data_IF_613128085967
#
_entry.id   IF_613128085967
#
_cell.length_a   1.000
_cell.length_b   1.000
_cell.length_c   1.000
_cell.angle_alpha   90.00
_cell.angle_beta   90.00
_cell.angle_gamma   90.00
#
_symmetry.space_group_name_H-M   'P 1'
#
loop_
_entity.id
_entity.type
_entity.pdbx_description
1 polymer ?
#
# COMPACT_ATOMS: atom_id res chain seq x y z
N UNK A 1 -29.79 7.54 -1.81
CA UNK A 1 -29.81 9.19 -1.72
C UNK A 1 -29.67 9.93 -2.74
N UNK A 2 -30.20 11.18 -2.53
CA UNK A 2 -30.31 11.58 -3.99
C UNK A 2 -29.10 12.92 -4.39
N UNK A 3 -27.96 12.59 -3.48
CA UNK A 3 -26.99 13.49 -3.43
C UNK A 3 -25.77 12.76 -3.94
N UNK A 4 -24.98 13.21 -4.48
CA UNK A 4 -23.59 13.00 -4.39
C UNK A 4 -22.59 13.64 -3.25
N UNK A 5 -21.99 12.83 -3.05
CA UNK A 5 -20.97 13.50 -1.79
C UNK A 5 -19.47 13.89 -2.26
N UNK A 6 -18.86 14.82 -2.39
CA UNK A 6 -17.77 14.86 -2.90
C UNK A 6 -17.05 15.34 -1.74
N UNK A 7 -15.79 14.53 -1.50
CA UNK A 7 -14.61 14.54 -0.44
C UNK A 7 -13.23 15.25 -0.47
N UNK A 8 -12.95 16.60 0.11
CA UNK A 8 -11.70 16.94 -0.33
C UNK A 8 -10.24 16.39 0.74
N UNK A 9 -9.09 16.26 0.16
CA UNK A 9 -7.83 15.60 1.01
C UNK A 9 -7.85 15.37 2.35
N UNK A 10 -8.22 16.88 2.99
CA UNK A 10 -8.28 16.92 3.99
C UNK A 10 -9.46 16.12 4.92
N UNK A 11 -10.77 16.15 4.23
CA UNK A 11 -11.36 15.34 4.64
C UNK A 11 -11.57 13.58 4.75
N UNK A 12 -10.73 13.35 3.71
CA UNK A 12 -10.10 11.85 3.40
C UNK A 12 -9.67 11.34 4.66
N UNK A 13 -8.59 12.01 4.77
CA UNK A 13 -7.15 12.03 5.39
C UNK A 13 -8.06 12.07 7.34
N UNK A 14 -9.11 12.95 7.52
CA UNK A 14 -9.48 12.57 9.15
C UNK A 14 -10.77 11.70 9.19
N UNK A 15 -10.89 11.57 7.86
CA UNK A 15 -12.26 9.73 8.01
C UNK A 15 -11.25 8.47 7.77
N UNK A 16 -10.22 8.45 7.92
CA UNK A 16 -9.36 7.06 7.62
C UNK A 16 -8.47 7.04 8.97
N UNK A 17 -9.36 6.51 9.90
CA UNK A 17 -8.33 6.25 11.39
C UNK A 17 -7.65 4.75 10.80
N UNK A 18 -6.23 4.28 11.13
CA UNK A 18 -5.37 3.39 10.86
C UNK A 18 -5.93 2.27 11.45
N UNK A 19 -6.26 1.95 12.47
CA UNK A 19 -6.90 0.66 12.90
C UNK A 19 -8.09 0.43 12.73
N UNK A 20 -9.01 0.76 12.08
CA UNK A 20 -10.10 0.63 11.54
C UNK A 20 -10.09 0.42 10.07
N UNK A 21 -9.09 1.07 9.53
CA UNK A 21 -8.86 0.91 8.37
C UNK A 21 -7.68 -0.40 8.13
N UNK A 22 -6.52 -0.71 8.64
CA UNK A 22 -6.07 -2.02 8.50
C UNK A 22 -7.04 -3.11 8.96
N UNK A 23 -8.12 -2.89 9.94
CA UNK A 23 -9.54 -4.22 10.16
C UNK A 23 -9.95 -4.36 8.56
N UNK A 24 -10.63 -3.34 8.09
CA UNK A 24 -11.18 -3.82 6.81
C UNK A 24 -10.30 -4.16 5.65
N UNK A 25 -9.03 -3.76 5.86
CA UNK A 25 -8.40 -3.99 4.77
C UNK A 25 -8.01 -5.99 4.89
N UNK A 26 -7.88 -6.44 5.88
CA UNK A 26 -7.94 -7.39 6.17
C UNK A 26 -9.33 -8.40 5.93
N UNK A 27 -10.35 -7.55 6.08
CA UNK A 27 -11.50 -8.21 5.54
C UNK A 27 -11.31 -8.06 4.31
N UNK A 28 -11.15 -7.43 3.36
CA UNK A 28 -10.97 -7.09 2.27
C UNK A 28 -10.24 -8.11 1.21
N UNK A 29 -9.39 -8.09 1.84
CA UNK A 29 -8.07 -9.09 1.21
C UNK A 29 -8.75 -10.52 1.60
N UNK A 30 -9.66 -11.08 2.64
CA UNK A 30 -9.72 -12.49 2.65
C UNK A 30 -11.14 -12.88 1.95
N UNK A 31 -12.03 -11.44 1.59
CA UNK A 31 -13.32 -11.62 0.44
C UNK A 31 -12.71 -11.85 -1.00
N UNK A 32 -11.61 -11.24 -1.53
CA UNK A 32 -11.10 -11.34 -2.69
C UNK A 32 -10.38 -12.76 -2.82
N UNK A 33 -9.80 -13.24 -2.24
CA UNK A 33 -9.28 -14.78 -1.54
C UNK A 33 -10.42 -15.72 -2.03
N UNK A 34 -11.54 -15.08 -1.29
CA UNK A 34 -12.51 -15.82 -1.25
C UNK A 34 -13.65 -16.17 -2.64
N UNK A 35 -13.24 -15.27 -3.35
CA UNK A 35 -14.26 -14.85 -4.62
C UNK A 35 -15.02 -13.91 -4.44
N UNK A 36 -15.86 -12.94 -3.52
CA UNK A 36 -16.63 -12.24 -2.26
C UNK A 36 -16.38 -10.83 -3.36
N UNK A 37 -15.40 -10.80 -4.66
CA UNK A 37 -14.70 -8.94 -5.00
C UNK A 37 -14.60 -9.71 -6.04
N UNK A 38 -14.85 -8.90 -7.70
CA UNK A 38 -14.43 -8.96 -8.93
C UNK A 38 -13.55 -7.53 -9.17
N UNK A 39 -12.15 -7.61 -9.89
CA UNK A 39 -11.00 -7.12 -9.91
C UNK A 39 -10.44 -6.74 -10.87
N UNK A 40 -10.97 -6.56 -12.18
CA UNK A 40 -10.36 -6.56 -13.03
C UNK A 40 -8.76 -5.59 -12.99
N UNK A 41 -7.50 -6.43 -14.07
CA UNK A 41 -6.27 -5.83 -13.77
C UNK A 41 -6.49 -4.08 -14.70
N UNK A 42 -5.68 -3.01 -14.15
CA UNK A 42 -5.85 -2.04 -14.36
C UNK A 42 -5.94 -1.49 -15.79
N UNK A 43 -6.42 -0.85 -16.46
CA UNK A 43 -6.08 -0.32 -17.63
C UNK A 43 -5.37 0.98 -17.73
N UNK A 44 -4.96 1.45 -18.57
CA UNK A 44 -4.23 2.98 -18.92
C UNK A 44 -4.66 3.30 -20.15
N UNK A 45 -4.59 4.69 -20.03
CA UNK A 45 -4.61 5.46 -21.72
C UNK A 45 -2.92 6.28 -21.35
N UNK A 46 -1.91 6.09 -22.10
CA UNK A 46 -0.96 7.08 -22.61
C UNK A 46 -1.06 8.12 -23.21
N UNK A 47 -0.28 9.44 -22.41
CA UNK A 47 -0.31 10.23 -22.76
C UNK A 47 1.48 10.72 -23.32
N UNK A 48 1.51 12.06 -24.05
CA UNK A 48 3.00 12.47 -24.22
C UNK A 48 3.52 13.16 -22.51
N UNK A 49 4.98 12.44 -21.93
CA UNK A 49 5.22 12.37 -20.58
C UNK A 49 4.59 11.83 -19.51
N UNK A 50 3.14 11.12 -20.00
CA UNK A 50 2.50 10.43 -18.84
C UNK A 50 1.66 9.31 -19.21
N UNK A 51 0.78 8.90 -18.23
CA UNK A 51 -0.01 8.29 -18.26
C UNK A 51 -1.99 8.45 -17.44
N UNK A 52 -2.79 8.08 -17.54
CA UNK A 52 -4.11 7.57 -16.61
C UNK A 52 -4.58 6.17 -16.99
N UNK A 53 -4.33 5.80 -15.87
CA UNK A 53 -4.80 4.46 -15.27
C UNK A 53 -6.49 4.73 -14.68
N UNK A 54 -6.93 2.82 -15.22
CA UNK A 54 -8.36 3.45 -14.08
C UNK A 54 -8.40 1.88 -13.34
N UNK A 55 -8.91 1.71 -12.27
CA UNK A 55 -8.76 0.69 -11.58
C UNK A 55 -9.82 0.79 -10.95
N UNK A 56 -10.69 -0.34 -11.75
CA UNK A 56 -12.34 -0.64 -11.51
C UNK A 56 -12.25 -1.85 -10.35
N UNK A 57 -13.18 -1.75 -9.43
CA UNK A 57 -13.29 -3.13 -8.59
C UNK A 57 -14.35 -2.97 -8.25
N UNK A 58 -15.11 -4.06 -7.51
CA UNK A 58 -16.51 -4.50 -6.73
C UNK A 58 -15.59 -5.14 -5.12
N UNK A 59 -16.27 -4.73 -4.34
CA UNK A 59 -15.63 -5.42 -3.18
C UNK A 59 -17.36 -5.74 -2.47
N UNK A 60 -17.64 -6.80 -1.85
CA UNK A 60 -18.70 -7.70 -1.31
C UNK A 60 -18.59 -6.32 0.37
N UNK A 61 -20.06 -5.73 0.67
CA UNK A 61 -20.01 -4.53 1.65
C UNK A 61 -19.70 -3.63 1.57
N UNK A 62 -18.53 -3.12 0.38
CA UNK A 62 -18.41 -1.89 0.20
C UNK A 62 -19.14 -1.25 -0.58
N UNK A 63 -19.27 -2.24 -2.22
CA UNK A 63 -19.68 -1.87 -3.48
C UNK A 63 -18.82 -1.56 -4.35
N UNK A 64 -19.08 -0.51 -5.60
CA UNK A 64 -18.52 -0.63 -7.23
C UNK A 64 -17.36 0.48 -6.61
N UNK A 65 -16.84 0.33 -7.21
CA UNK A 65 -15.81 1.73 -7.32
C UNK A 65 -14.74 1.74 -8.56
N UNK A 66 -14.01 2.97 -8.90
CA UNK A 66 -13.44 3.34 -9.81
C UNK A 66 -12.14 4.25 -9.44
N UNK A 67 -10.88 3.93 -8.98
CA UNK A 67 -9.81 4.87 -8.87
C UNK A 67 -9.72 5.29 -10.57
N UNK A 68 -9.71 6.15 -10.82
CA UNK A 68 -8.73 7.31 -11.84
C UNK A 68 -7.72 7.71 -10.99
N UNK A 69 -6.25 7.45 -11.91
CA UNK A 69 -5.25 7.95 -11.37
C UNK A 69 -4.08 8.45 -12.76
N UNK A 70 -3.76 9.67 -12.62
CA UNK A 70 -2.94 9.96 -13.77
C UNK A 70 -1.58 9.87 -12.85
N UNK A 71 -0.69 9.22 -13.38
CA UNK A 71 0.76 9.72 -13.40
C UNK A 71 2.11 10.39 -14.11
N UNK A 72 2.44 11.63 -13.96
CA UNK A 72 3.37 12.30 -14.88
C UNK A 72 4.85 12.58 -13.85
N UNK A 73 5.54 11.76 -14.36
CA UNK A 73 7.35 11.70 -13.66
C UNK A 73 7.63 13.02 -14.15
N UNK A 74 7.27 13.88 -15.19
CA UNK A 74 8.17 15.13 -15.24
C UNK A 74 7.78 16.42 -14.33
N UNK A 75 6.56 16.01 -13.05
CA UNK A 75 5.96 16.78 -12.27
C UNK A 75 6.94 16.83 -11.25
N UNK A 76 7.81 15.85 -10.96
CA UNK A 76 9.49 15.70 -10.00
C UNK A 76 9.96 17.32 -9.62
N UNK A 77 9.53 17.68 -7.98
CA UNK A 77 10.15 18.73 -8.32
C UNK A 77 9.87 20.16 -9.10
N UNK A 78 7.81 20.03 -8.97
CA UNK A 78 7.55 21.49 -9.84
C UNK A 78 6.39 21.94 -8.35
N UNK A 79 5.65 22.28 -8.53
CA UNK A 79 4.46 22.50 -7.59
C UNK A 79 3.32 21.59 -8.05
N UNK A 80 3.48 21.03 -9.34
CA UNK A 80 2.35 19.67 -10.17
C UNK A 80 2.49 18.24 -8.92
N UNK A 81 1.80 17.79 -8.63
CA UNK A 81 1.85 16.77 -7.84
C UNK A 81 2.27 15.51 -9.18
N UNK A 82 3.08 14.75 -9.04
CA UNK A 82 3.36 13.69 -10.19
C UNK A 82 2.07 12.60 -10.21
N UNK A 83 1.57 12.26 -8.95
CA UNK A 83 0.19 11.23 -8.73
C UNK A 83 -0.84 12.15 -8.60
N UNK A 84 -1.85 12.13 -8.94
CA UNK A 84 -2.96 13.05 -8.92
C UNK A 84 -4.11 11.66 -9.51
N UNK A 85 -5.33 11.50 -7.90
CA UNK A 85 -6.17 10.40 -8.58
C UNK A 85 -7.58 11.17 -7.90
N UNK A 86 -8.87 10.64 -8.61
CA UNK A 86 -10.08 10.56 -7.71
C UNK A 86 -10.41 8.97 -7.69
N UNK A 87 -11.42 8.59 -6.77
CA UNK A 87 -11.93 7.75 -6.16
C UNK A 87 -13.09 8.07 -6.21
N UNK A 88 -14.45 6.95 -7.17
CA UNK A 88 -15.59 7.43 -7.94
C UNK A 88 -16.08 6.03 -6.73
N UNK A 89 -17.49 5.93 -6.26
CA UNK A 89 -18.17 5.24 -5.25
C UNK A 89 -19.77 4.74 -6.46
N UNK A 90 -19.93 3.66 -6.29
CA UNK A 90 -21.26 3.71 -6.64
C UNK A 90 -22.22 2.80 -5.83
N UNK A 91 -23.12 2.61 -5.44
CA UNK A 91 -24.35 2.13 -4.68
C UNK A 91 -24.74 0.55 -5.47
N UNK A 92 -25.29 -0.07 -4.12
CA UNK A 92 -25.61 -1.09 -5.63
C UNK A 92 -26.81 -1.15 -6.59
N UNK A 93 -27.42 -0.39 -7.32
CA UNK A 93 -27.93 -0.12 -7.79
C UNK A 93 -27.25 0.57 -9.00
N UNK A 94 -25.96 0.72 -8.97
CA UNK A 94 -25.12 1.49 -10.58
C UNK A 94 -25.55 3.19 -9.92
N UNK A 95 -26.00 3.58 -8.66
CA UNK A 95 -25.96 5.35 -8.79
C UNK A 95 -24.47 5.64 -8.12
N UNK A 96 -23.64 6.45 -8.47
CA UNK A 96 -22.86 7.02 -7.71
C UNK A 96 -23.24 8.01 -6.69
N UNK A 97 -22.02 7.96 -5.59
CA UNK A 97 -22.70 8.33 -4.16
C UNK A 97 -21.57 9.45 -3.62
N UNK A 98 -20.49 9.17 -4.13
CA UNK A 98 -19.10 9.69 -3.72
C UNK A 98 -17.98 9.88 -5.11
N UNK A 99 -17.64 11.18 -4.50
CA UNK A 99 -16.31 11.37 -5.41
C UNK A 99 -15.28 11.43 -4.35
N UNK A 100 -13.91 11.51 -4.32
CA UNK A 100 -12.97 11.62 -3.24
C UNK A 100 -11.51 11.67 -3.72
N UNK A 101 -10.45 12.70 -2.96
CA UNK A 101 -9.37 12.62 -3.44
C UNK A 101 -8.89 11.32 -2.95
N UNK A 102 -8.38 10.80 -4.41
CA UNK A 102 -7.78 9.92 -4.62
C UNK A 102 -6.03 9.64 -4.16
N UNK A 103 -5.42 10.21 -4.32
CA UNK A 103 -4.39 10.55 -3.66
C UNK A 103 -3.84 10.26 -2.21
N UNK A 104 -5.04 10.82 -1.84
CA UNK A 104 -4.97 10.49 -0.19
C UNK A 104 -5.36 9.34 0.22
N UNK A 105 -6.41 8.83 -0.59
CA UNK A 105 -6.60 7.37 -0.36
C UNK A 105 -5.64 6.42 -0.73
N UNK A 106 -4.96 6.37 -1.87
CA UNK A 106 -3.86 6.07 -2.11
C UNK A 106 -2.52 5.69 -1.29
N UNK A 107 -2.04 7.03 -0.85
CA UNK A 107 -0.83 7.02 -0.11
C UNK A 107 -1.60 6.37 1.28
N UNK A 108 -2.58 6.46 2.19
CA UNK A 108 -2.93 5.96 3.47
C UNK A 108 -2.92 4.27 3.24
N UNK A 109 -3.90 4.01 2.12
CA UNK A 109 -4.51 2.79 2.12
C UNK A 109 -3.08 1.77 1.68
N UNK A 110 -2.14 2.03 0.75
CA UNK A 110 -1.01 1.59 0.42
C UNK A 110 -0.35 1.30 1.81
N UNK A 111 0.03 1.88 3.01
CA UNK A 111 0.30 1.94 4.00
C UNK A 111 -0.06 0.94 4.84
N UNK A 112 -1.34 1.24 5.20
CA UNK A 112 -2.00 0.54 5.67
C UNK A 112 -2.12 -1.28 5.37
N UNK A 113 -1.85 -1.81 4.00
CA UNK A 113 -1.95 -2.91 3.42
C UNK A 113 -0.88 -3.53 3.55
N UNK A 114 0.59 -2.69 4.06
CA UNK A 114 1.85 -2.96 4.50
C UNK A 114 2.17 -3.81 5.44
N UNK A 115 1.01 -2.48 6.61
CA UNK A 115 0.92 -2.77 7.67
C UNK A 115 0.25 -4.18 8.67
N UNK A 116 -0.75 -4.01 7.41
CA UNK A 116 -1.42 -6.09 7.69
C UNK A 116 -0.89 -6.74 7.40
N UNK A 117 0.18 -6.79 5.97
CA UNK A 117 1.29 -7.73 5.70
C UNK A 117 1.93 -8.18 6.61
N UNK A 118 3.15 -7.12 6.95
CA UNK A 118 3.90 -7.40 8.42
C UNK A 118 3.20 -7.66 9.64
N UNK A 119 2.11 -6.85 9.91
CA UNK A 119 1.13 -8.25 11.21
C UNK A 119 0.84 -9.37 11.16
N UNK A 120 1.18 -10.16 9.83
CA UNK A 120 1.01 -10.90 9.48
C UNK A 120 1.54 -12.22 9.48
N UNK A 121 2.79 -11.32 9.01
CA UNK A 121 4.15 -12.07 8.15
C UNK A 121 5.56 -11.88 9.31
N UNK A 122 5.80 -10.75 10.00
CA UNK A 122 6.79 -10.42 11.01
C UNK A 122 6.84 -11.56 12.34
N UNK A 123 7.87 -11.24 12.80
CA UNK A 123 8.06 -12.28 14.12
C UNK A 123 7.39 -11.49 14.93
N UNK A 124 6.29 -12.45 16.16
CA UNK A 124 5.88 -11.36 17.36
C UNK A 124 6.83 -10.46 17.79
N UNK A 125 7.89 -10.73 17.77
CA UNK A 125 8.81 -9.65 18.98
C UNK A 125 9.34 -9.04 18.35
N UNK A 126 8.94 -8.65 16.96
CA UNK A 126 10.01 -7.55 15.75
C UNK A 126 9.82 -6.35 16.78
N UNK A 127 10.96 -5.39 16.69
CA UNK A 127 10.80 -4.27 17.41
C UNK A 127 11.80 -3.09 16.79
N UNK A 128 12.61 -3.61 15.92
CA UNK A 128 12.90 -2.60 15.21
C UNK A 128 12.70 -2.23 13.60
N UNK A 129 11.91 -1.08 13.47
CA UNK A 129 11.67 -0.86 11.85
C UNK A 129 12.29 -0.07 10.83
N UNK A 130 12.69 -0.37 9.72
CA UNK A 130 13.62 0.39 9.07
C UNK A 130 12.66 1.00 7.78
N UNK A 131 12.27 2.36 7.49
CA UNK A 131 11.62 2.64 6.06
C UNK A 131 12.59 3.24 5.21
N UNK A 132 12.85 2.64 3.87
CA UNK A 132 13.63 2.99 2.64
C UNK A 132 12.99 3.71 2.32
N UNK A 133 12.95 5.08 1.90
CA UNK A 133 12.38 5.72 1.80
C UNK A 133 11.25 7.52 2.34
N UNK A 134 11.86 8.31 1.98
CA UNK A 134 11.14 9.63 2.38
C UNK A 134 10.44 10.47 1.81
N UNK A 135 9.76 9.73 0.70
CA UNK A 135 8.94 10.38 0.12
C UNK A 135 7.00 10.56 0.82
N UNK A 136 6.09 10.71 -0.25
CA UNK A 136 5.29 10.58 0.46
C UNK A 136 4.65 8.91 0.82
N UNK A 137 5.27 7.99 0.57
CA UNK A 137 4.98 6.86 0.96
C UNK A 137 5.50 6.33 2.30
N UNK A 138 6.69 7.12 2.60
CA UNK A 138 7.39 6.89 3.41
C UNK A 138 7.02 7.49 4.49
N UNK A 139 6.25 8.98 4.48
CA UNK A 139 5.47 9.41 5.38
C UNK A 139 4.34 8.62 6.02
N UNK A 140 3.82 8.32 4.89
CA UNK A 140 2.22 7.33 5.25
C UNK A 140 2.38 5.66 5.80
N UNK A 141 3.68 5.20 5.46
CA UNK A 141 4.55 4.28 6.25
C UNK A 141 4.74 4.24 7.74
N UNK A 142 5.31 5.27 8.54
CA UNK A 142 5.60 5.46 9.35
C UNK A 142 4.41 6.18 10.49
N UNK A 143 2.84 6.70 9.44
CA UNK A 143 1.99 6.88 10.06
C UNK A 143 1.45 5.71 10.35
N UNK A 144 1.64 4.45 9.65
CA UNK A 144 0.93 2.95 9.54
C UNK A 144 1.16 2.20 10.57
N UNK A 145 2.30 2.38 10.84
CA UNK A 145 3.15 1.48 11.70
C UNK A 145 3.25 2.08 13.09
N UNK A 146 3.31 3.43 13.09
CA UNK A 146 3.68 3.91 14.72
C UNK A 146 3.17 3.32 15.66
N UNK A 147 1.57 2.35 15.45
CA UNK A 147 1.24 1.72 16.65
C UNK A 147 0.92 0.34 16.40
N UNK A 148 1.43 0.07 15.12
CA UNK A 148 1.37 -1.12 14.83
C UNK A 148 1.86 -2.40 16.23
N UNK A 149 3.20 -2.01 16.11
CA UNK A 149 3.58 -2.78 17.31
C UNK A 149 4.56 -1.93 18.60
N UNK A 150 5.03 -2.43 19.62
CA UNK A 150 5.74 -1.76 20.36
C UNK A 150 7.19 -1.52 20.16
N UNK A 151 7.28 -0.79 19.24
CA UNK A 151 8.65 -0.67 18.48
C UNK A 151 9.48 0.56 19.09
N UNK A 152 11.29 -0.24 19.65
CA UNK A 152 12.19 -0.01 20.36
C UNK A 152 12.95 1.09 19.44
N UNK A 153 12.50 1.21 18.20
CA UNK A 153 13.85 1.82 17.40
C UNK A 153 12.87 1.74 15.59
N UNK A 154 12.96 3.04 15.32
CA UNK A 154 12.89 3.15 13.55
C UNK A 154 13.74 4.10 12.72
N UNK A 155 14.40 3.38 12.03
CA UNK A 155 15.52 3.82 11.19
C UNK A 155 14.90 4.30 9.84
N UNK A 156 15.44 5.41 9.58
CA UNK A 156 14.80 5.95 8.16
C UNK A 156 15.62 6.25 7.15
N UNK A 157 15.61 6.30 5.73
CA UNK A 157 16.89 6.20 4.91
C UNK A 157 16.30 6.55 4.03
N UNK A 158 17.25 7.44 3.12
CA UNK A 158 16.42 8.36 2.31
C UNK A 158 17.56 8.31 1.14
N UNK A 159 17.85 8.54 -0.09
CA UNK A 159 18.60 8.65 -1.04
C UNK A 159 19.18 10.70 -0.52
N UNK A 160 17.69 11.08 -0.67
CA UNK A 160 17.95 12.62 -0.11
C UNK A 160 18.03 12.46 1.26
N UNK A 161 19.05 12.73 2.06
CA UNK A 161 19.55 12.76 3.49
C UNK A 161 18.36 13.32 4.44
N UNK A 162 18.08 14.61 3.77
CA UNK A 162 17.38 15.95 4.27
C UNK A 162 15.68 15.29 4.61
N UNK A 163 15.33 14.76 3.02
CA UNK A 163 13.95 14.13 3.35
C UNK A 163 13.90 12.88 4.09
N UNK A 164 15.27 11.86 4.85
CA UNK A 164 15.31 11.03 5.59
C UNK A 164 15.06 11.92 7.10
N UNK A 165 15.82 13.13 7.39
CA UNK A 165 15.94 13.68 8.51
C UNK A 165 14.20 14.43 9.22
N UNK A 166 13.93 15.01 7.88
CA UNK A 166 12.35 15.31 8.02
C UNK A 166 11.32 14.57 8.21
N UNK A 167 11.35 13.27 7.47
CA UNK A 167 11.09 12.12 8.11
C UNK A 167 10.61 11.74 9.30
N UNK A 168 12.25 11.70 9.85
CA UNK A 168 12.58 11.16 10.95
C UNK A 168 11.97 11.65 12.19
N UNK A 169 11.89 13.40 12.19
CA UNK A 169 11.69 14.03 13.10
C UNK A 169 10.13 14.26 13.64
N UNK A 170 9.06 13.57 12.90
CA UNK A 170 7.76 13.35 12.53
C UNK A 170 7.56 12.34 14.28
N UNK A 171 8.90 11.51 14.90
CA UNK A 171 8.54 10.36 15.35
C UNK A 171 9.59 10.38 16.73
N UNK A 172 9.24 10.12 17.71
CA UNK A 172 10.47 10.45 18.51
C UNK A 172 11.64 9.19 19.07
N UNK A 173 10.80 7.80 18.14
CA UNK A 173 12.12 6.46 18.13
C UNK A 173 12.58 6.54 16.88
N UNK A 174 12.27 7.53 15.94
CA UNK A 174 12.66 7.87 14.53
C UNK A 174 13.80 8.19 14.72
N UNK A 175 15.15 7.93 13.68
CA UNK A 175 16.38 8.36 13.51
C UNK A 175 16.74 8.02 12.02
N UNK A 176 17.31 9.18 11.40
CA UNK A 176 17.72 9.10 9.94
C UNK A 176 18.94 8.90 9.94
N UNK A 177 19.08 7.62 9.37
CA UNK A 177 20.58 6.88 9.47
C UNK A 177 21.22 7.33 7.56
N UNK A 178 22.38 7.06 7.49
CA UNK A 178 23.19 7.84 6.81
C UNK A 178 23.28 6.78 5.38
N UNK A 179 23.06 5.30 5.59
CA UNK A 179 22.97 4.39 4.79
C UNK A 179 21.55 3.75 4.36
N UNK A 180 21.02 2.89 3.33
CA UNK A 180 20.09 2.20 3.52
C UNK A 180 20.93 0.46 4.08
N UNK A 181 21.96 0.76 4.03
CA UNK A 181 22.69 -0.68 4.54
C UNK A 181 22.51 -0.58 6.60
N UNK A 182 22.81 1.06 6.97
CA UNK A 182 22.63 0.99 8.19
C UNK A 182 21.55 0.81 8.85
N UNK A 183 20.59 1.13 7.63
CA UNK A 183 18.81 1.23 8.36
C UNK A 183 18.53 -0.79 8.11
N UNK A 184 18.96 -0.92 7.52
CA UNK A 184 18.45 -2.36 7.44
C UNK A 184 18.95 -3.55 8.12
N UNK A 185 20.36 -3.28 8.26
CA UNK A 185 20.97 -4.48 9.62
C UNK A 185 20.48 -4.59 10.87
N UNK A 186 19.90 -5.50 10.82
CA UNK A 186 19.30 -6.23 12.19
C UNK A 186 17.78 -5.73 12.57
N UNK A 187 17.65 -4.77 11.34
CA UNK A 187 16.08 -4.53 11.38
C UNK A 187 14.97 -5.84 11.33
N UNK A 188 13.92 -5.94 12.03
CA UNK A 188 12.94 -6.73 11.70
C UNK A 188 11.88 -6.72 10.75
N UNK A 189 11.39 -5.11 10.51
CA UNK A 189 10.25 -5.25 9.66
C UNK A 189 11.11 -4.51 9.15
N UNK A 190 11.22 -4.34 7.32
CA UNK A 190 11.90 -3.29 6.39
C UNK A 190 10.29 -2.86 5.35
N UNK A 191 10.39 -2.15 5.26
CA UNK A 191 9.08 -0.63 4.32
C UNK A 191 10.39 -0.32 3.15
N UNK A 192 10.29 -1.01 1.54
CA UNK A 192 10.92 -0.39 0.93
C UNK A 192 9.53 0.80 -0.01
N UNK A 193 9.47 1.52 0.17
CA UNK A 193 8.89 2.71 -0.22
C UNK A 193 9.19 3.91 -1.18
N UNK A 194 10.38 3.30 -1.89
CA UNK A 194 10.62 4.25 -3.37
C UNK A 194 10.18 4.37 -4.57
N UNK A 195 10.69 5.06 -5.51
CA UNK A 195 10.24 4.90 -6.81
C UNK A 195 11.20 4.62 -7.53
N UNK A 196 12.07 4.05 -7.08
CA UNK A 196 13.62 3.19 -7.76
C UNK A 196 12.92 2.38 -9.00
N UNK A 197 14.21 2.28 -9.63
CA UNK A 197 13.78 1.65 -11.22
C UNK A 197 15.16 0.35 -10.86
N UNK A 198 16.06 0.50 -9.66
CA UNK A 198 16.39 -0.49 -9.57
C UNK A 198 16.59 -1.00 -7.62
N UNK A 199 17.14 -2.73 -7.82
CA UNK A 199 16.98 -2.69 -6.46
C UNK A 199 17.58 -1.88 -5.29
N UNK A 200 17.05 -1.56 -4.23
CA UNK A 200 17.71 -0.37 -3.22
C UNK A 200 18.23 -0.99 -1.95
N UNK A 201 17.92 -2.39 -1.87
CA UNK A 201 18.62 -3.43 -0.70
C UNK A 201 19.23 -5.04 -0.84
N UNK A 202 20.49 -5.33 -0.92
CA UNK A 202 21.07 -6.21 -0.84
C UNK A 202 20.04 -7.63 0.40
N UNK A 203 19.90 -9.06 -0.21
CA UNK A 203 19.56 -9.90 0.71
C UNK A 203 20.23 -9.83 1.84
N UNK A 204 22.02 -10.00 1.45
CA UNK A 204 22.95 -9.64 2.40
C UNK A 204 22.64 -8.94 3.39
N UNK A 205 22.29 -8.00 3.97
CA UNK A 205 21.89 -6.87 5.01
C UNK A 205 20.78 -7.72 5.47
N UNK A 206 19.83 -8.27 5.07
CA UNK A 206 18.88 -8.75 5.47
C UNK A 206 19.08 -10.03 7.01
N UNK A 207 18.44 -9.66 8.10
CA UNK A 207 18.55 -10.48 8.94
C UNK A 207 17.89 -11.65 9.04
N UNK A 208 18.05 -13.04 9.43
CA UNK A 208 16.95 -13.99 9.27
C UNK A 208 16.04 -13.69 10.15
N UNK A 209 14.69 -13.97 9.61
CA UNK A 209 13.59 -13.97 10.60
C UNK A 209 13.08 -12.64 10.05
N UNK A 210 13.38 -11.37 9.32
CA UNK A 210 13.21 -10.18 8.75
C UNK A 210 11.67 -10.65 8.24
N UNK A 211 11.16 -9.44 8.35
CA UNK A 211 10.10 -8.93 7.48
C UNK A 211 10.12 -7.80 6.04
N UNK A 212 10.21 -8.50 4.96
CA UNK A 212 10.46 -6.76 3.84
C UNK A 212 9.27 -6.91 2.97
N UNK A 213 8.74 -5.68 3.28
CA UNK A 213 7.96 -5.06 2.58
C UNK A 213 7.68 -4.07 1.64
N UNK A 214 7.35 -4.13 0.03
CA UNK A 214 8.11 -3.44 -1.06
C UNK A 214 6.85 -2.98 -1.60
N UNK A 215 6.45 -1.92 -1.70
CA UNK A 215 5.10 -1.07 -2.34
C UNK A 215 5.76 -0.36 -3.40
N UNK A 216 6.75 -0.34 -4.00
CA UNK A 216 7.28 0.42 -5.30
C UNK A 216 6.77 -0.29 -6.64
N UNK A 217 6.36 0.60 -7.83
CA UNK A 217 5.60 0.10 -8.68
C UNK A 217 6.95 -0.28 -10.10
N UNK A 218 7.84 0.05 -9.74
CA UNK A 218 8.96 -0.41 -10.65
C UNK A 218 9.95 -1.40 -10.20
N UNK A 219 11.16 -0.95 -9.83
CA UNK A 219 12.51 -2.81 -9.50
C UNK A 219 12.96 -2.52 -8.41
N UNK A 220 12.37 -1.52 -6.96
CA UNK A 220 13.04 -1.08 -6.14
C UNK A 220 13.58 -2.87 -5.71
N UNK A 221 12.65 -4.09 -5.41
CA UNK A 221 13.34 -5.35 -4.82
C UNK A 221 13.89 -6.08 -5.23
N UNK A 222 15.00 -6.58 -4.89
CA UNK A 222 16.38 -7.32 -5.73
C UNK A 222 15.69 -8.48 -5.63
N UNK A 223 15.99 -9.02 -6.78
CA UNK A 223 15.48 -10.33 -7.43
C UNK A 223 15.58 -12.11 -6.30
N UNK A 224 16.53 -11.44 -5.68
CA UNK A 224 16.89 -12.84 -4.35
C UNK A 224 16.13 -12.75 -3.09
N UNK A 225 14.92 -11.36 -3.05
CA UNK A 225 13.59 -11.82 -2.33
C UNK A 225 12.91 -12.57 -2.69
N UNK A 226 12.78 -13.24 -4.26
CA UNK A 226 11.75 -13.77 -4.79
C UNK A 226 12.04 -15.15 -5.19
N UNK A 227 13.34 -15.84 -4.25
CA UNK A 227 13.84 -16.91 -4.14
C UNK A 227 12.69 -18.02 -3.28
N UNK A 228 12.38 -17.52 -2.22
CA UNK A 228 10.78 -17.76 -1.23
C UNK A 228 9.73 -17.60 -1.63
N UNK A 229 8.68 -18.07 -0.25
CA UNK A 229 7.47 -17.44 -0.70
C UNK A 229 6.98 -15.96 -1.04
N UNK A 230 6.43 -15.66 -2.04
CA UNK A 230 6.19 -14.13 -1.94
C UNK A 230 4.60 -13.81 -1.40
N UNK A 231 4.45 -13.19 -0.75
CA UNK A 231 2.58 -12.76 -0.54
C UNK A 231 2.47 -11.57 -1.22
N UNK A 232 1.27 -11.25 -1.60
CA UNK A 232 0.87 -10.73 -2.60
C UNK A 232 -0.42 -10.37 -1.97
N UNK A 233 -1.34 -9.03 -2.26
CA UNK A 233 -2.66 -8.52 -2.43
C UNK A 233 -3.41 -9.64 -3.52
N UNK A 234 -3.05 -9.51 -4.24
CA UNK A 234 -3.35 -10.85 -5.72
C UNK A 234 -2.79 -11.24 -6.43
N UNK A 235 -2.78 -12.86 -7.39
CA UNK A 235 -1.60 -13.75 -8.13
C UNK A 235 -1.52 -12.68 -9.16
N UNK A 236 -2.24 -11.90 -9.65
CA UNK A 236 -2.38 -11.08 -11.40
C UNK A 236 -1.08 -10.31 -10.75
N UNK A 237 -0.44 -9.95 -9.51
CA UNK A 237 0.89 -9.53 -8.79
C UNK A 237 2.26 -9.86 -10.13
N UNK A 238 1.82 -11.52 -10.32
CA UNK A 238 3.09 -12.24 -10.81
C UNK A 238 2.47 -12.25 -12.28
N UNK A 239 1.35 -12.05 -12.71
CA UNK A 239 1.24 -12.75 -13.75
C UNK A 239 0.21 -11.95 -15.33
N UNK A 240 0.13 -10.61 -14.45
CA UNK A 240 -0.24 -9.75 -15.26
C UNK A 240 1.12 -8.93 -15.74
N UNK A 241 1.25 -8.27 -16.84
CA UNK A 241 2.42 -7.76 -17.58
C UNK A 241 2.23 -6.09 -16.74
N UNK A 242 3.40 -5.62 -16.50
CA UNK A 242 3.81 -4.32 -15.74
C UNK A 242 2.98 -3.27 -16.53
N UNK A 243 2.32 -1.92 -15.59
CA UNK A 243 2.47 -1.99 -15.01
C UNK A 243 1.53 -2.29 -13.97
N UNK A 244 0.37 -3.08 -14.29
CA UNK A 244 -0.37 -3.43 -13.39
C UNK A 244 0.13 -4.53 -12.86
N UNK A 245 0.92 -5.45 -12.72
CA UNK A 245 1.71 -6.70 -12.32
C UNK A 245 3.06 -5.99 -11.67
N UNK A 246 3.98 -6.73 -10.87
CA UNK A 246 5.09 -6.35 -10.54
C UNK A 246 6.27 -6.99 -11.32
N UNK A 247 6.94 -5.99 -11.87
CA UNK A 247 7.94 -6.17 -12.50
C UNK A 247 9.59 -7.17 -12.25
N UNK A 248 9.46 -7.66 -11.06
CA UNK A 248 9.96 -7.68 -9.90
C UNK A 248 9.50 -9.69 -9.96
N UNK A 249 8.33 -9.69 -10.57
CA UNK A 249 7.30 -10.95 -10.12
C UNK A 249 7.52 -11.96 -11.71
N UNK A 250 7.94 -11.28 -12.34
CA UNK A 250 7.76 -11.81 -13.68
C UNK A 250 8.18 -12.97 -13.63
N UNK A 251 7.59 -13.84 -14.34
CA UNK A 251 8.21 -15.51 -14.82
C UNK A 251 8.80 -16.11 -13.23
N UNK A 252 7.94 -15.79 -11.87
CA UNK A 252 8.07 -16.42 -10.87
C UNK A 252 7.10 -17.74 -10.92
N UNK A 253 7.99 -18.78 -10.15
CA UNK A 253 6.81 -20.36 -9.92
C UNK A 253 5.62 -19.77 -9.07
N UNK A 254 4.72 -20.05 -9.74
CA UNK A 254 3.31 -19.33 -9.18
C UNK A 254 3.00 -19.98 -7.72
N UNK A 255 3.49 -21.32 -7.38
CA UNK A 255 3.37 -22.22 -6.27
C UNK A 255 4.11 -21.69 -5.30
N UNK A 256 4.99 -20.34 -5.33
CA UNK A 256 5.22 -19.40 -4.63
C UNK A 256 4.65 -18.42 -4.01
N UNK A 257 3.73 -17.61 -5.29
CA UNK A 257 2.48 -16.69 -4.94
C UNK A 257 1.61 -16.67 -3.87
N UNK A 258 1.56 -16.35 -2.78
CA UNK A 258 0.49 -16.87 -1.80
C UNK A 258 -0.36 -15.34 -1.66
N UNK A 259 -1.99 -14.97 -1.79
CA UNK A 259 -1.98 -13.85 -1.34
C UNK A 259 -2.52 -13.54 0.39
N UNK A 260 -2.75 -12.27 0.36
CA UNK A 260 -2.66 -12.30 1.64
C UNK A 260 -3.87 -12.91 2.79
N UNK A 261 -5.13 -12.56 1.61
CA UNK A 261 -6.84 -13.29 2.23
C UNK A 261 -6.40 -14.43 2.44
N UNK A 262 -5.03 -15.43 1.86
CA UNK A 262 -5.14 -16.80 2.23
C UNK A 262 -4.92 -17.38 3.38
N UNK A 263 -3.77 -16.25 3.91
CA UNK A 263 -3.19 -16.24 5.42
C UNK A 263 -4.31 -15.51 6.14
N UNK A 264 -5.37 -14.45 6.06
CA UNK A 264 -6.07 -13.95 7.06
C UNK A 264 -7.06 -15.03 7.29
N UNK A 265 -7.64 -15.98 5.85
CA UNK A 265 -8.37 -17.02 5.92
C UNK A 265 -7.92 -18.14 7.23
N UNK A 266 -7.17 -18.26 7.07
CA UNK A 266 -6.30 -19.50 7.98
C UNK A 266 -6.18 -20.25 6.58
N UNK A 267 -5.94 -20.07 5.52
CA UNK A 267 -5.81 -21.21 4.07
C UNK A 267 -4.14 -21.65 3.92
N UNK A 268 -3.23 -20.41 4.35
CA UNK A 268 -1.90 -20.41 4.37
C UNK A 268 -1.27 -20.11 5.82
N UNK A 269 -0.27 -20.73 6.38
CA UNK A 269 -0.30 -20.25 7.63
C UNK A 269 1.00 -18.84 7.73
N UNK A 270 1.42 -18.07 6.60
CA UNK A 270 2.12 -17.20 6.70
C UNK A 270 3.44 -17.71 6.57
N UNK A 271 4.27 -16.80 7.88
CA UNK A 271 5.61 -17.55 8.23
C UNK A 271 5.91 -18.77 8.58
N UNK A 272 6.67 -19.78 8.42
CA UNK A 272 6.76 -20.76 8.40
C UNK A 272 7.86 -20.96 9.52
N UNK A 273 8.69 -20.10 9.77
CA UNK A 273 9.51 -19.99 10.42
C UNK A 273 10.41 -18.92 11.01
N UNK A 274 10.96 -19.33 12.04
CA UNK A 274 11.59 -17.83 13.19
C UNK A 274 12.92 -17.17 11.84
N UNK A 275 13.91 -18.03 11.38
CA UNK A 275 14.61 -17.89 10.38
C UNK A 275 13.97 -17.44 8.70
N UNK A 276 12.86 -17.58 8.86
CA UNK A 276 12.52 -17.39 7.59
C UNK A 276 12.18 -15.40 7.15
N UNK A 277 13.22 -14.98 6.41
CA UNK A 277 12.73 -14.10 5.62
C UNK A 277 11.12 -14.10 4.51
N UNK A 278 10.68 -13.33 5.41
CA UNK A 278 8.77 -13.17 4.69
C UNK A 278 9.22 -11.84 3.82
N UNK A 279 8.44 -12.39 2.43
CA UNK A 279 8.49 -10.88 1.73
C UNK A 279 7.12 -10.44 1.26
N UNK A 280 6.62 -9.18 1.44
CA UNK A 280 5.50 -8.96 0.96
C UNK A 280 5.52 -7.96 -0.09
N UNK A 281 5.31 -8.25 -1.21
CA UNK A 281 5.03 -7.14 -2.56
C UNK A 281 3.66 -6.91 -3.40
N UNK A 282 3.45 -5.41 -3.06
CA UNK A 282 2.38 -4.65 -2.96
C UNK A 282 2.09 -4.46 -4.89
N UNK A 283 1.21 -4.55 -5.97
CA UNK A 283 1.32 -3.23 -6.82
C UNK A 283 0.00 -2.31 -6.37
N UNK A 284 -0.76 -2.50 -5.52
CA UNK A 284 -1.78 -1.72 -5.24
C UNK A 284 -3.41 -2.45 -5.88
N UNK A 285 -4.05 -2.51 -5.47
CA UNK A 285 -5.38 -3.08 -5.96
C UNK A 285 -6.59 -2.72 -5.52
N UNK A 286 -7.55 -2.44 -6.56
CA UNK A 286 -9.03 -1.78 -6.14
C UNK A 286 -9.56 -2.42 -5.22
N UNK A 287 -9.37 -3.27 -4.39
CA UNK A 287 -9.96 -3.89 -3.13
C UNK A 287 -9.96 -2.94 -2.14
N UNK A 288 -8.09 -2.27 -1.63
CA UNK A 288 -8.35 -1.29 -0.75
C UNK A 288 -8.42 -0.18 -1.05
N UNK A 289 -8.48 0.39 -2.65
CA UNK A 289 -9.29 1.63 -2.80
C UNK A 289 -10.64 1.35 -1.88
N UNK A 290 -11.60 0.35 -2.55
CA UNK A 290 -12.79 -0.13 -2.61
C UNK A 290 -13.38 -0.06 -0.35
N UNK A 291 -12.28 -0.84 0.03
CA UNK A 291 -12.22 -0.99 1.83
C UNK A 291 -12.36 0.92 2.24
N UNK A 292 -10.84 1.54 1.75
CA UNK A 292 -10.68 2.51 2.43
C UNK A 292 -11.49 3.66 1.72
N UNK A 293 -12.51 3.74 0.54
CA UNK A 293 -13.84 4.35 0.05
C UNK A 293 -14.91 4.21 1.04
N UNK A 294 -15.56 2.87 1.12
CA UNK A 294 -15.90 2.62 2.31
C UNK A 294 -16.16 3.28 2.92
N UNK A 295 -15.32 2.90 4.24
CA UNK A 295 -14.26 3.53 5.44
C UNK A 295 -14.90 5.29 5.38
N UNK A 296 -14.24 5.86 4.81
CA UNK A 296 -14.37 7.21 4.05
C UNK A 296 -16.17 7.75 4.19
N UNK A 297 -16.76 7.13 3.48
CA UNK A 297 -17.87 7.24 2.86
C UNK A 297 -19.23 7.19 4.28
N UNK A 298 -18.94 5.91 4.80
CA UNK A 298 -19.70 6.02 6.37
C UNK A 298 -19.48 6.99 7.18
N UNK A 299 -18.17 7.42 7.51
CA UNK A 299 -18.10 7.95 8.13
C UNK A 299 -18.28 9.69 7.75
N UNK A 300 -18.21 9.68 6.33
CA UNK A 300 -18.66 11.15 5.95
C UNK A 300 -20.58 11.46 6.16
N UNK A 301 -21.00 10.65 6.51
CA UNK A 301 -22.44 10.09 6.22
C UNK A 301 -22.93 10.02 7.47
N UNK A 302 -21.90 9.76 8.40
CA UNK A 302 -22.05 10.01 10.40
C UNK A 302 -22.23 11.05 10.73
N UNK A 303 -21.08 11.79 10.35
CA UNK A 303 -20.47 12.81 10.60
C UNK A 303 -21.02 14.30 9.86
N UNK A 304 -21.79 14.51 8.98
CA UNK A 304 -22.60 15.04 7.98
C UNK A 304 -21.49 15.91 7.14
N UNK A 305 -20.35 15.40 7.00
CA UNK A 305 -19.02 15.95 6.12
C UNK A 305 -18.73 15.83 4.62
N UNK A 306 -18.51 16.22 4.23
CA UNK A 306 -18.37 16.74 2.84
C UNK A 306 -19.26 17.32 1.90
N UNK A 307 -19.21 18.09 1.15
CA UNK A 307 -20.03 18.72 -0.03
C UNK A 307 -20.83 18.24 -0.76
N UNK A 308 -22.39 18.63 -0.28
CA UNK A 308 -23.66 17.66 -1.11
C UNK A 308 -24.09 18.40 -2.65
N UNK A 309 -23.63 17.61 -3.49
CA UNK A 309 -23.98 18.22 -4.55
C UNK A 309 -25.44 17.47 -4.97
N UNK A 310 -26.16 18.16 -5.33
CA UNK A 310 -27.51 17.73 -6.27
C UNK A 310 -27.49 17.01 -7.71
N UNK A 311 -28.03 15.68 -7.57
CA UNK A 311 -28.15 15.06 -9.01
C UNK A 311 -29.30 15.76 -10.09
#
# INVERSE_FOLDING_TARGET
>A
MNELVYLTEVEVRGLLPMPELRARLREAFAAFSDGRADVPARIAARAPGGLMAAMPGYLDGAGLVVKAVSVFAGNHGTDVPSHQALVLMFDERGTPVAIMDGASVTAIRTAASAAVAADLLARPGSATLAIIGGGVQGHSHLDAFADLRPWTEIRVASRNHASAEALAARHPLATATPSFEDAVRGADVICLTTDADQPVIDPAWVAAGAHVGSVGNKAELHPGFTSGTVFVEWRGAATTAPPAGATELQGIDLSRVVELGEVVAGRHPGRTSDDEVTVYKSTGHAIEDAAAARLVLDGALAGAIGLRLPR
#
